data_IF_511571796167
#
_entry.id   IF_511571796167
#
_cell.length_a   1.000
_cell.length_b   1.000
_cell.length_c   1.000
_cell.angle_alpha   90.00
_cell.angle_beta   90.00
_cell.angle_gamma   90.00
#
_symmetry.space_group_name_H-M   'P 1'
#
loop_
_entity.id
_entity.type
_entity.pdbx_description
1 polymer ?
#
# COMPACT_ATOMS: atom_id res chain seq x y z
N UNK A 1 -3.80 0.53 -29.97
CA UNK A 1 -4.71 1.39 -29.41
C UNK A 1 -5.84 1.00 -28.56
N UNK A 2 -5.33 2.03 -27.10
CA UNK A 2 -6.08 1.51 -26.03
C UNK A 2 -7.29 2.88 -25.88
N UNK A 3 -8.13 2.63 -24.80
CA UNK A 3 -9.00 4.10 -24.31
C UNK A 3 -8.33 4.58 -23.33
N UNK A 4 -8.03 3.93 -22.63
CA UNK A 4 -7.15 4.53 -21.07
C UNK A 4 -6.10 3.84 -21.14
N UNK A 5 -5.18 4.29 -20.78
CA UNK A 5 -3.69 4.08 -20.48
C UNK A 5 -3.33 4.26 -18.68
N UNK A 6 -3.20 3.57 -18.05
CA UNK A 6 -2.40 4.19 -16.56
C UNK A 6 -1.01 3.81 -16.21
N UNK A 7 -0.68 5.24 -16.28
CA UNK A 7 0.98 4.93 -15.61
C UNK A 7 1.45 4.41 -14.10
N UNK A 8 1.72 3.40 -13.74
CA UNK A 8 2.05 3.15 -11.91
C UNK A 8 1.05 2.30 -11.73
N UNK A 9 1.48 0.81 -11.40
CA UNK A 9 0.91 -0.37 -10.61
C UNK A 9 0.71 -0.09 -9.02
N UNK A 10 1.09 0.63 -8.46
CA UNK A 10 0.54 0.99 -6.91
C UNK A 10 -0.52 1.27 -7.01
N UNK A 11 -1.00 1.32 -5.66
CA UNK A 11 -2.50 1.54 -5.02
C UNK A 11 -3.30 2.06 -5.79
N UNK A 12 -2.72 3.72 -6.44
CA UNK A 12 -3.12 4.71 -7.21
C UNK A 12 -3.48 3.91 -8.23
N UNK A 13 -2.71 3.48 -8.92
CA UNK A 13 -2.94 2.83 -10.45
C UNK A 13 -3.93 1.59 -10.20
N UNK A 14 -3.79 0.83 -9.47
CA UNK A 14 -4.98 -0.34 -8.77
C UNK A 14 -6.12 -0.17 -8.45
N UNK A 15 -6.52 1.33 -7.72
CA UNK A 15 -7.62 0.94 -7.49
C UNK A 15 -8.56 2.26 -8.37
N UNK A 16 -8.19 3.21 -9.64
CA UNK A 16 -8.25 3.55 -10.53
C UNK A 16 -8.78 2.55 -11.87
N UNK A 17 -7.44 1.68 -12.24
CA UNK A 17 -7.66 0.88 -12.86
C UNK A 17 -9.15 -0.26 -12.60
N UNK A 18 -9.06 -0.38 -11.47
CA UNK A 18 -10.24 -1.10 -11.11
C UNK A 18 -11.74 -0.56 -11.28
N UNK A 19 -11.45 0.51 -10.91
CA UNK A 19 -12.95 1.32 -10.92
C UNK A 19 -13.63 1.66 -12.52
N UNK A 20 -12.30 1.69 -13.13
CA UNK A 20 -12.79 1.86 -14.78
C UNK A 20 -12.70 0.67 -15.61
N UNK A 21 -12.62 -0.44 -14.77
CA UNK A 21 -12.72 -2.13 -15.59
C UNK A 21 -14.37 -2.13 -15.47
N UNK A 22 -14.77 -1.21 -14.60
CA UNK A 22 -16.38 -0.96 -14.57
C UNK A 22 -17.14 -1.31 -15.89
N UNK A 23 -16.65 -0.18 -16.35
CA UNK A 23 -17.27 0.35 -17.95
C UNK A 23 -16.38 -0.31 -19.24
N UNK A 24 -17.33 -0.30 -20.14
CA UNK A 24 -16.83 -0.78 -21.31
C UNK A 24 -15.32 0.15 -22.10
N UNK A 25 -14.40 0.07 -21.75
CA UNK A 25 -12.87 0.43 -21.94
C UNK A 25 -12.27 -0.44 -21.93
N UNK A 26 -10.82 -0.25 -23.13
CA UNK A 26 -9.94 -1.00 -23.56
C UNK A 26 -8.84 -0.44 -22.82
N UNK A 27 -8.16 -0.37 -21.44
CA UNK A 27 -7.15 -0.30 -20.27
C UNK A 27 -5.91 -1.31 -20.40
N UNK A 28 -5.35 -0.42 -20.28
CA UNK A 28 -3.77 -0.80 -20.12
C UNK A 28 -2.93 0.09 -18.74
N UNK A 29 -2.35 -0.68 -18.27
CA UNK A 29 -2.26 -0.70 -17.07
C UNK A 29 -0.45 -0.48 -16.90
N UNK A 30 0.62 0.17 -17.09
CA UNK A 30 1.66 0.06 -16.72
C UNK A 30 2.86 0.53 -15.99
N UNK A 31 3.51 -0.84 -15.34
CA UNK A 31 4.54 -0.25 -14.10
C UNK A 31 6.24 -0.24 -14.77
N UNK A 32 7.02 0.29 -14.25
CA UNK A 32 8.20 0.55 -14.68
C UNK A 32 8.97 -1.63 -14.03
N UNK A 33 8.70 -1.66 -13.18
CA UNK A 33 9.12 -3.05 -11.94
C UNK A 33 8.83 -4.04 -12.78
N UNK A 34 9.33 -5.31 -12.00
CA UNK A 34 9.01 -6.31 -12.75
C UNK A 34 7.85 -6.91 -11.98
N UNK A 35 7.11 -6.26 -11.14
CA UNK A 35 5.45 -6.61 -10.16
C UNK A 35 5.24 -5.50 -9.79
N UNK A 36 3.87 -6.21 -9.29
CA UNK A 36 2.99 -5.12 -9.07
C UNK A 36 2.85 -4.37 -7.30
N UNK A 37 2.68 -2.83 -7.00
CA UNK A 37 3.29 -2.89 -5.72
C UNK A 37 4.61 -2.30 -5.00
N UNK A 38 5.70 -2.06 -6.03
CA UNK A 38 7.05 -1.97 -5.66
C UNK A 38 7.39 -0.72 -5.27
N UNK A 39 6.85 0.04 -5.47
CA UNK A 39 7.01 1.44 -5.10
C UNK A 39 6.75 1.69 -3.57
N UNK A 40 6.30 2.79 -3.15
CA UNK A 40 5.36 3.45 -1.46
C UNK A 40 4.37 2.31 -1.47
N UNK A 41 3.65 1.87 -2.17
CA UNK A 41 2.39 0.82 -1.61
C UNK A 41 2.92 -0.42 -0.95
N UNK A 42 4.48 -0.94 -0.99
CA UNK A 42 5.00 -1.96 -0.03
C UNK A 42 5.79 -1.67 0.99
N UNK A 43 5.49 -0.35 1.33
CA UNK A 43 6.63 0.48 2.43
C UNK A 43 6.21 1.42 2.61
N UNK A 44 5.17 1.39 3.99
CA UNK A 44 4.59 2.06 4.78
C UNK A 44 3.92 1.66 5.72
N UNK A 45 3.36 2.83 6.43
CA UNK A 45 2.50 2.25 7.72
C UNK A 45 1.35 1.34 7.92
N UNK A 46 0.91 1.14 6.88
CA UNK A 46 -0.49 0.13 6.52
C UNK A 46 -1.80 1.06 7.24
N UNK A 47 -1.38 1.90 7.71
CA UNK A 47 -2.61 2.49 8.19
C UNK A 47 -3.72 3.12 7.33
N UNK A 48 -5.16 3.14 7.84
CA UNK A 48 -6.67 3.35 7.32
C UNK A 48 -6.81 4.48 8.21
N UNK A 49 -6.28 5.66 8.15
CA UNK A 49 -6.53 7.01 8.69
C UNK A 49 -7.85 7.44 8.74
N UNK A 50 -8.11 7.90 10.21
CA UNK A 50 -9.57 8.23 10.51
C UNK A 50 -10.12 9.64 9.58
N UNK A 51 -9.15 10.73 9.61
CA UNK A 51 -9.20 11.84 8.93
C UNK A 51 -9.18 13.13 9.62
N UNK A 52 -8.82 13.06 11.03
CA UNK A 52 -8.87 14.24 11.88
C UNK A 52 -7.26 15.20 12.04
N UNK A 53 -5.98 14.32 10.89
CA UNK A 53 -5.26 15.64 10.85
C UNK A 53 -4.86 16.16 9.52
N UNK A 54 -5.62 16.15 8.49
CA UNK A 54 -5.63 16.81 7.33
C UNK A 54 -6.58 18.37 7.18
N UNK A 55 -5.70 19.08 6.83
CA UNK A 55 -6.74 20.70 6.62
C UNK A 55 -7.92 20.52 6.14
N UNK A 56 -8.79 21.21 6.72
CA UNK A 56 -9.97 21.85 6.49
C UNK A 56 -10.06 22.15 5.26
N UNK A 57 -11.30 21.60 4.28
CA UNK A 57 -11.11 21.94 2.81
C UNK A 57 -10.22 21.54 2.00
N UNK A 58 -9.37 20.60 1.95
CA UNK A 58 -8.00 20.42 1.79
C UNK A 58 -8.80 18.92 0.75
N UNK A 59 -8.00 18.34 -0.69
CA UNK A 59 -8.64 17.19 -0.86
C UNK A 59 -8.24 15.68 -0.39
N UNK A 60 -7.52 16.18 0.57
CA UNK A 60 -6.93 15.39 2.04
C UNK A 60 -7.65 14.68 2.77
N UNK A 61 -8.63 16.08 3.32
CA UNK A 61 -9.85 16.01 4.18
C UNK A 61 -10.80 15.24 3.56
N UNK A 62 -11.37 15.70 2.58
CA UNK A 62 -12.21 15.24 1.99
C UNK A 62 -11.80 13.35 1.63
N UNK A 63 -11.11 13.52 0.89
CA UNK A 63 -10.73 11.68 0.32
C UNK A 63 -10.52 11.02 1.39
N UNK A 64 -9.86 11.58 2.92
CA UNK A 64 -9.27 10.78 3.56
C UNK A 64 -10.78 10.01 4.10
N UNK A 65 -11.51 11.20 4.76
CA UNK A 65 -12.90 10.87 5.00
C UNK A 65 -14.03 9.60 4.78
N UNK A 66 -13.95 9.72 3.34
CA UNK A 66 -14.82 9.19 1.96
C UNK A 66 -14.06 7.74 2.04
N UNK A 67 -12.62 8.31 1.93
CA UNK A 67 -12.01 6.37 1.34
C UNK A 67 -12.13 5.31 3.21
N UNK A 68 -11.81 6.53 3.83
CA UNK A 68 -12.09 5.65 5.20
C UNK A 68 -13.17 4.59 5.07
N UNK A 69 -14.61 5.66 4.98
CA UNK A 69 -15.85 4.47 4.77
C UNK A 69 -16.07 3.16 3.71
N UNK A 70 -15.27 3.52 2.84
CA UNK A 70 -15.00 2.44 1.74
C UNK A 70 -14.45 1.34 2.19
N UNK A 71 -13.56 1.21 2.56
CA UNK A 71 -12.61 0.20 3.29
C UNK A 71 -12.96 -1.29 3.32
N UNK A 72 -13.35 -1.09 4.25
CA UNK A 72 -14.14 -2.44 4.99
C UNK A 72 -15.10 -3.55 3.69
N UNK A 73 -16.07 -2.91 3.35
CA UNK A 73 -16.74 -3.21 1.95
C UNK A 73 -15.48 -3.63 0.77
N UNK A 74 -14.59 -2.73 0.40
CA UNK A 74 -13.35 -2.68 -0.35
C UNK A 74 -12.78 -4.03 -0.13
N UNK A 75 -12.21 -4.27 1.10
CA UNK A 75 -11.46 -5.69 1.30
C UNK A 75 -11.96 -6.61 1.21
N UNK A 76 -13.25 -6.60 1.80
CA UNK A 76 -14.50 -7.95 1.66
C UNK A 76 -14.77 -7.94 0.08
N UNK A 77 -14.84 -7.31 -0.51
CA UNK A 77 -14.93 -7.91 -1.93
C UNK A 77 -14.05 -7.87 -2.42
N UNK A 78 -12.97 -8.03 -2.57
CA UNK A 78 -11.45 -7.85 -2.73
C UNK A 78 -10.55 -9.39 -2.29
N UNK A 79 -11.11 -9.30 -0.87
CA UNK A 79 -10.61 -10.46 -0.37
C UNK A 79 -9.33 -10.24 0.17
N UNK A 80 -9.03 -8.69 0.46
CA UNK A 80 -8.01 -8.55 1.39
C UNK A 80 -7.78 -8.28 2.55
N UNK A 81 -7.00 -7.79 4.01
CA UNK A 81 -6.94 -7.99 5.06
C UNK A 81 -7.48 -6.39 5.50
N UNK A 82 -8.42 -6.32 6.53
CA UNK A 82 -8.76 -5.08 6.93
C UNK A 82 -8.99 -5.43 8.32
N UNK A 83 -8.54 -4.23 9.15
CA UNK A 83 -9.49 -4.33 10.57
C UNK A 83 -9.70 -2.87 10.96
N UNK A 84 -10.85 -2.74 11.89
CA UNK A 84 -10.93 -1.59 12.82
C UNK A 84 -10.18 -1.95 13.85
N UNK A 85 -9.18 -0.95 14.27
CA UNK A 85 -8.52 -0.95 15.81
C UNK A 85 -8.60 0.53 16.34
N UNK A 86 -9.20 1.41 15.63
CA UNK A 86 -8.86 2.95 16.56
C UNK A 86 -7.29 3.23 16.16
N UNK A 87 -7.50 4.27 16.82
CA UNK A 87 -5.76 5.15 16.84
C UNK A 87 -6.00 6.28 17.73
N UNK A 88 -5.31 6.04 18.74
CA UNK A 88 -4.71 7.23 19.63
C UNK A 88 -3.80 7.93 19.58
N UNK A 89 -4.02 9.34 19.41
CA UNK A 89 -3.05 10.58 19.71
C UNK A 89 -2.53 10.55 21.46
N UNK A 90 -1.60 10.57 21.49
CA UNK A 90 -0.82 10.73 23.15
C UNK A 90 -0.49 12.08 22.90
N UNK A 91 -0.85 12.87 24.71
CA UNK A 91 -0.09 14.10 24.72
C UNK A 91 0.66 13.54 26.14
N UNK A 92 1.89 13.94 26.25
CA UNK A 92 2.62 13.74 27.65
C UNK A 92 2.88 15.25 28.61
N UNK A 93 2.23 16.29 28.33
CA UNK A 93 2.51 17.68 28.79
C UNK A 93 0.46 18.02 28.33
N UNK A 94 0.53 19.28 29.13
CA UNK A 94 -1.31 20.35 28.71
C UNK A 94 -0.53 21.36 27.43
N UNK A 95 0.49 21.19 27.00
CA UNK A 95 0.71 21.80 26.18
C UNK A 95 -0.11 20.92 24.92
N UNK A 96 0.49 19.78 24.77
CA UNK A 96 -0.11 18.48 23.49
C UNK A 96 -1.76 18.47 23.48
N UNK A 97 -1.83 18.90 25.32
CA UNK A 97 -3.97 18.15 25.40
C UNK A 97 -4.21 19.76 24.53
N UNK A 98 -3.90 20.88 24.44
CA UNK A 98 -4.01 21.94 23.63
C UNK A 98 -4.16 21.55 21.85
N UNK A 99 -3.27 20.94 21.47
CA UNK A 99 -3.02 20.63 20.27
C UNK A 99 -3.91 18.83 19.93
N UNK A 100 -4.73 18.77 21.09
CA UNK A 100 -5.02 17.52 20.87
C UNK A 100 -6.90 18.16 20.88
N UNK A 101 -7.22 18.81 21.38
CA UNK A 101 -8.38 19.93 21.16
C UNK A 101 -8.54 20.52 19.68
N UNK A 102 -7.62 21.28 18.84
CA UNK A 102 -7.34 21.40 18.06
C UNK A 102 -7.67 20.21 16.80
N UNK A 103 -6.96 19.71 16.86
CA UNK A 103 -6.96 17.89 16.28
C UNK A 103 -8.73 17.64 16.39
N UNK A 104 -8.65 17.36 17.73
CA UNK A 104 -10.56 16.98 17.95
C UNK A 104 -11.56 17.98 16.91
N UNK A 105 -11.14 19.45 17.16
CA UNK A 105 -12.24 20.27 16.33
C UNK A 105 -12.27 20.16 14.71
N UNK A 106 -10.60 19.95 13.96
CA UNK A 106 -10.39 19.55 12.45
C UNK A 106 -11.42 18.63 12.30
N UNK A 107 -11.25 17.95 12.91
CA UNK A 107 -11.70 15.91 13.29
C UNK A 107 -13.32 16.07 12.56
N UNK A 108 -13.73 17.02 13.67
CA UNK A 108 -15.54 17.01 13.16
C UNK A 108 -15.58 17.86 12.35
N UNK A 109 -14.61 19.07 12.02
CA UNK A 109 -15.30 20.17 10.66
C UNK A 109 -14.69 18.66 9.34
N UNK A 110 -13.99 18.04 9.72
CA UNK A 110 -13.80 16.91 8.38
C UNK A 110 -14.54 15.82 8.27
N UNK A 111 -15.76 16.05 9.21
CA UNK A 111 -16.84 14.92 9.10
C UNK A 111 -16.60 13.51 9.67
N UNK A 112 -15.74 12.90 10.67
CA UNK A 112 -15.00 12.03 11.28
C UNK A 112 -15.72 11.67 12.44
N UNK A 113 -16.30 10.76 12.18
CA UNK A 113 -17.10 10.05 13.15
C UNK A 113 -16.35 9.07 14.41
N UNK A 114 -17.06 9.02 15.45
CA UNK A 114 -16.01 7.87 16.51
C UNK A 114 -14.85 8.89 17.10
N UNK A 115 -15.00 10.19 17.74
CA UNK A 115 -13.65 11.03 18.24
C UNK A 115 -13.82 11.18 19.19
N UNK A 116 -12.95 11.12 20.16
CA UNK A 116 -13.37 11.59 21.79
C UNK A 116 -11.69 11.69 22.25
N UNK A 117 -11.74 12.79 23.22
CA UNK A 117 -10.63 13.04 24.02
C UNK A 117 -10.89 12.24 25.50
N UNK A 118 -9.93 10.91 25.52
CA UNK A 118 -9.73 10.36 26.80
C UNK A 118 -9.02 10.92 27.84
N UNK A 119 -9.03 10.44 29.05
CA UNK A 119 -7.87 11.16 30.02
C UNK A 119 -6.74 9.63 30.71
N UNK A 120 -5.84 10.03 31.20
CA UNK A 120 -4.90 8.81 31.55
C UNK A 120 -5.31 7.62 31.88
N UNK A 121 -6.86 7.77 32.76
CA UNK A 121 -6.90 6.18 33.40
C UNK A 121 -8.00 5.71 32.42
N UNK A 122 -8.73 6.50 31.23
CA UNK A 122 -8.87 5.31 30.50
C UNK A 122 -8.12 5.14 29.43
N UNK A 123 -7.01 5.67 29.32
CA UNK A 123 -5.85 5.57 28.17
C UNK A 123 -5.14 3.83 28.75
N UNK A 124 -4.75 3.59 30.19
CA UNK A 124 -4.43 2.52 31.02
C UNK A 124 -5.38 1.30 31.19
N UNK A 125 -6.99 1.72 30.88
CA UNK A 125 -7.98 0.89 30.80
C UNK A 125 -7.77 0.61 29.68
N UNK A 126 -7.89 1.17 28.31
CA UNK A 126 -8.02 0.08 26.60
C UNK A 126 -6.34 -0.23 26.38
N UNK A 127 -5.68 1.19 26.48
CA UNK A 127 -4.10 0.66 25.83
C UNK A 127 -3.18 0.32 27.48
N UNK A 128 -3.10 -0.75 28.33
CA UNK A 128 -2.86 -1.18 29.21
C UNK A 128 -0.90 -1.27 29.33
N UNK A 129 -0.38 -0.89 27.58
CA UNK A 129 1.03 -0.98 27.69
C UNK A 129 1.32 0.46 27.98
N UNK A 130 0.43 1.29 27.07
CA UNK A 130 0.62 2.70 27.12
C UNK A 130 1.42 3.71 27.93
N UNK A 131 2.44 4.28 27.92
CA UNK A 131 3.25 4.67 28.75
C UNK A 131 2.37 5.32 29.92
N UNK A 132 2.49 5.53 31.11
CA UNK A 132 1.75 5.70 32.68
C UNK A 132 2.09 7.14 33.02
N UNK A 133 2.85 7.94 31.41
CA UNK A 133 3.33 9.18 31.27
C UNK A 133 2.42 10.00 30.28
N UNK A 134 1.44 9.04 29.90
CA UNK A 134 0.39 9.91 28.77
C UNK A 134 -0.36 10.63 29.45
N UNK A 135 -0.96 11.89 29.40
CA UNK A 135 -1.78 12.46 30.20
C UNK A 135 -3.48 12.82 29.89
N UNK A 136 -3.58 12.46 28.19
CA UNK A 136 -4.81 12.47 27.22
C UNK A 136 -4.23 11.96 26.33
N UNK A 137 -5.25 11.60 25.43
CA UNK A 137 -5.37 10.83 24.15
C UNK A 137 -6.40 11.64 23.71
N UNK A 138 -6.49 11.97 22.25
CA UNK A 138 -7.36 11.79 21.08
C UNK A 138 -6.90 9.96 20.72
N UNK A 139 -9.01 9.77 20.88
CA UNK A 139 -9.37 8.18 20.30
C UNK A 139 -9.87 8.60 19.33
N UNK A 140 -9.85 7.98 18.08
CA UNK A 140 -10.42 7.79 16.54
C UNK A 140 -10.86 6.77 16.55
N UNK A 141 -12.26 6.03 16.62
CA UNK A 141 -12.86 4.91 16.56
C UNK A 141 -12.62 3.70 15.02
N UNK A 142 -12.81 4.82 14.12
CA UNK A 142 -13.37 4.77 12.35
C UNK A 142 -11.33 4.39 11.87
N UNK A 143 -10.35 4.34 12.84
CA UNK A 143 -9.35 3.93 12.32
C UNK A 143 -8.82 2.27 11.91
N UNK A 144 -8.04 2.37 11.44
CA UNK A 144 -8.10 1.13 10.96
C UNK A 144 -6.76 0.03 10.20
N UNK A 145 -6.45 -0.56 10.30
CA UNK A 145 -4.85 -1.06 9.37
C UNK A 145 -5.17 -2.34 8.25
N UNK A 146 -4.32 -2.32 7.33
CA UNK A 146 -4.83 -3.15 5.98
C UNK A 146 -3.42 -3.84 5.26
N UNK A 147 -3.37 -4.54 4.73
CA UNK A 147 -2.12 -5.25 3.84
C UNK A 147 -1.92 -4.25 2.73
N UNK A 148 -1.09 -3.19 2.59
CA UNK A 148 -1.16 -2.28 1.14
C UNK A 148 -1.13 -3.01 0.02
N UNK A 149 -0.06 -3.87 -0.04
CA UNK A 149 0.60 -4.67 -1.10
C UNK A 149 -0.55 -5.78 -0.92
N UNK A 150 -0.99 -5.81 -0.65
CA UNK A 150 -2.29 -7.35 -0.57
C UNK A 150 -3.44 -6.62 -1.09
N UNK A 151 -3.82 -5.40 -0.66
CA UNK A 151 -4.88 -4.76 -1.42
C UNK A 151 -4.96 -4.18 -2.85
N UNK A 152 -3.94 -3.54 -3.11
CA UNK A 152 -3.03 -2.95 -3.95
C UNK A 152 -2.98 -4.53 -5.44
N UNK A 153 -2.27 -5.58 -4.84
CA UNK A 153 -2.31 -6.69 -5.77
C UNK A 153 -4.00 -7.20 -5.89
N UNK A 154 -4.88 -7.24 -5.02
CA UNK A 154 -6.23 -8.22 -5.21
C UNK A 154 -6.80 -7.03 -6.00
N UNK A 155 -6.93 -5.50 -6.14
CA UNK A 155 -7.32 -4.37 -7.05
C UNK A 155 -6.93 -5.01 -8.38
N UNK A 156 -5.66 -5.10 -8.95
CA UNK A 156 -4.93 -4.82 -9.83
C UNK A 156 -5.82 -6.22 -10.62
N UNK A 157 -5.96 -7.10 -9.60
CA UNK A 157 -5.90 -9.01 -10.17
C UNK A 157 -7.55 -9.33 -10.74
N UNK A 158 -8.47 -8.52 -9.72
CA UNK A 158 -10.10 -8.15 -10.05
C UNK A 158 -10.62 -7.02 -11.06
N UNK A 159 -9.46 -6.07 -11.34
CA UNK A 159 -9.16 -5.36 -12.70
C UNK A 159 -9.00 -6.11 -13.80
N UNK A 160 -8.18 -7.18 -13.75
CA UNK A 160 -7.45 -7.88 -14.81
C UNK A 160 -8.68 -8.94 -15.36
N UNK A 161 -9.08 -9.92 -14.15
CA UNK A 161 -10.72 -10.24 -14.37
C UNK A 161 -11.55 -10.05 -15.15
N UNK A 162 -11.92 -8.53 -15.28
CA UNK A 162 -12.81 -7.19 -15.50
C UNK A 162 -12.02 -6.64 -17.41
N UNK A 163 -11.05 -7.31 -17.20
CA UNK A 163 -10.10 -6.98 -18.88
C UNK A 163 -9.04 -6.09 -18.87
N UNK A 164 -8.70 -6.09 -17.75
CA UNK A 164 -7.58 -4.90 -18.25
C UNK A 164 -6.53 -5.71 -18.15
N UNK A 165 -5.17 -5.05 -19.05
CA UNK A 165 -4.19 -5.80 -19.58
C UNK A 165 -3.09 -4.90 -18.28
N UNK A 166 -2.48 -5.30 -17.73
CA UNK A 166 -1.17 -5.29 -17.33
C UNK A 166 0.22 -5.57 -17.78
N UNK A 167 0.95 -4.69 -17.80
CA UNK A 167 2.50 -4.68 -19.23
C UNK A 167 3.24 -3.68 -17.52
N UNK A 168 4.22 -4.76 -17.29
CA UNK A 168 5.57 -5.31 -16.35
C UNK A 168 7.06 -4.34 -17.03
N UNK A 169 7.92 -4.31 -16.21
CA UNK A 169 8.85 -3.74 -17.15
C UNK A 169 8.54 -3.03 -18.45
N UNK A 170 7.60 -1.67 -17.81
CA UNK A 170 7.46 -0.78 -19.18
C UNK A 170 7.80 0.68 -18.50
N UNK A 171 8.93 0.55 -18.27
CA UNK A 171 9.83 2.21 -17.73
C UNK A 171 9.19 3.19 -19.03
N UNK A 172 8.10 4.00 -18.55
CA UNK A 172 7.98 5.35 -19.73
C UNK A 172 8.84 6.22 -19.79
N UNK A 173 9.56 6.73 -20.81
CA UNK A 173 10.69 7.82 -21.29
C UNK A 173 10.43 8.80 -21.79
N UNK A 174 9.17 8.65 -22.29
CA UNK A 174 8.31 10.24 -23.29
C UNK A 174 6.77 9.83 -23.46
N UNK A 175 6.50 11.06 -23.42
CA UNK A 175 4.94 10.74 -23.61
C UNK A 175 4.93 12.33 -24.53
N UNK A 176 4.30 11.96 -26.07
CA UNK A 176 3.63 13.23 -26.41
C UNK A 176 1.99 13.27 -26.78
N UNK A 177 1.64 14.01 -27.16
CA UNK A 177 -0.09 14.01 -27.92
C UNK A 177 -0.09 14.98 -29.10
N UNK A 178 -0.71 14.02 -29.92
CA UNK A 178 -0.48 14.53 -31.37
C UNK A 178 -2.02 13.97 -31.49
N UNK A 179 -2.73 14.80 -32.69
CA UNK A 179 -4.02 14.88 -32.77
C UNK A 179 -4.83 14.08 -31.90
N UNK A 180 -4.71 14.47 -30.63
CA UNK A 180 -5.76 13.48 -29.32
C UNK A 180 -5.57 12.54 -29.10
N UNK A 181 -4.42 11.71 -29.20
CA UNK A 181 -4.19 10.24 -29.18
C UNK A 181 -2.63 10.98 -28.33
N UNK A 182 -2.64 10.33 -27.22
CA UNK A 182 -1.37 10.20 -26.19
C UNK A 182 -0.03 8.62 -27.10
N UNK A 183 0.97 9.24 -27.13
CA UNK A 183 2.06 8.52 -27.82
C UNK A 183 3.08 8.46 -26.29
N UNK A 184 3.02 7.05 -25.76
CA UNK A 184 3.81 6.90 -24.25
C UNK A 184 5.02 5.94 -25.07
N UNK A 185 6.13 6.11 -24.99
CA UNK A 185 7.09 5.80 -25.56
C UNK A 185 8.04 4.80 -24.26
N UNK A 186 8.22 3.97 -24.69
CA UNK A 186 8.85 2.82 -23.34
C UNK A 186 10.52 3.28 -23.53
N UNK A 187 10.89 2.57 -22.21
CA UNK A 187 12.41 2.16 -22.39
C UNK A 187 13.38 1.17 -23.32
N UNK A 188 12.48 0.40 -23.36
CA UNK A 188 12.60 -0.86 -24.93
C UNK A 188 12.50 -0.49 -26.04
N UNK A 189 11.87 1.19 -26.68
CA UNK A 189 11.71 1.16 -27.68
C UNK A 189 10.13 1.22 -28.31
N UNK A 190 9.71 0.41 -27.71
CA UNK A 190 8.31 0.27 -28.21
C UNK A 190 6.93 1.32 -27.87
N UNK A 191 6.13 2.05 -28.32
CA UNK A 191 5.47 3.07 -28.56
C UNK A 191 4.00 2.60 -28.06
N UNK A 192 3.55 3.17 -27.59
CA UNK A 192 1.61 2.64 -27.24
C UNK A 192 0.77 3.75 -27.08
N UNK A 193 -0.36 3.35 -27.83
CA UNK A 193 -1.05 4.89 -28.19
C UNK A 193 -2.64 4.52 -27.31
N UNK A 194 -3.26 5.80 -27.07
CA UNK A 194 -4.35 5.65 -25.60
C UNK A 194 -4.84 7.18 -26.14
N UNK A 195 -6.17 7.13 -25.99
CA UNK A 195 -7.18 8.31 -26.42
C UNK A 195 -7.31 8.88 -24.86
N UNK A 196 -6.97 8.54 -23.27
CA UNK A 196 -6.85 8.88 -22.06
C UNK A 196 -5.97 8.89 -20.98
N UNK A 197 -4.65 9.28 -20.98
CA UNK A 197 -3.34 9.22 -19.73
C UNK A 197 -3.79 9.21 -18.68
N UNK A 198 -4.14 8.53 -17.85
CA UNK A 198 -3.87 8.65 -16.21
C UNK A 198 -2.41 8.56 -15.53
N UNK A 199 -1.84 9.49 -15.14
CA UNK A 199 -0.65 9.41 -13.85
C UNK A 199 -1.06 9.50 -12.78
N UNK A 200 -1.07 8.07 -12.50
CA UNK A 200 -0.37 6.74 -11.04
C UNK A 200 1.00 7.27 -10.72
N UNK A 201 1.80 7.26 -11.09
CA UNK A 201 3.04 7.12 -11.26
C UNK A 201 4.08 7.18 -9.58
N UNK A 202 3.28 8.24 -8.94
CA UNK A 202 3.75 7.67 -7.44
C UNK A 202 4.76 9.14 -6.86
N UNK A 203 6.35 8.68 -6.88
CA UNK A 203 7.04 9.68 -6.56
C UNK A 203 7.75 9.66 -7.84
N UNK A 204 7.44 9.57 -8.89
CA UNK A 204 7.89 10.09 -10.36
C UNK A 204 6.32 10.32 -11.00
N UNK A 205 5.41 10.87 -10.11
CA UNK A 205 4.58 11.53 -11.11
C UNK A 205 4.60 12.92 -11.49
N UNK A 206 5.80 13.60 -11.17
CA UNK A 206 6.00 15.10 -12.01
C UNK A 206 6.74 14.89 -12.97
N UNK A 207 7.22 13.62 -13.09
CA UNK A 207 8.48 13.09 -14.12
C UNK A 207 7.42 13.02 -15.37
N UNK A 208 6.37 12.69 -15.35
CA UNK A 208 5.38 11.75 -16.30
C UNK A 208 4.30 13.80 -16.48
N UNK A 209 3.85 14.12 -15.12
CA UNK A 209 3.46 15.54 -16.10
C UNK A 209 3.88 16.61 -16.70
N UNK A 210 5.53 16.43 -16.06
CA UNK A 210 6.24 17.50 -16.92
C UNK A 210 6.32 17.38 -18.26
N UNK A 211 6.51 16.21 -18.64
CA UNK A 211 6.74 16.02 -20.10
C UNK A 211 5.45 16.62 -20.97
N UNK A 212 4.35 16.65 -20.44
CA UNK A 212 2.99 16.83 -21.36
C UNK A 212 2.84 18.49 -20.93
N UNK A 213 2.37 18.66 -19.70
CA UNK A 213 1.53 19.89 -19.53
C UNK A 213 2.99 21.20 -19.06
N UNK A 214 2.51 22.68 -19.30
CA UNK A 214 3.36 23.48 -18.87
C UNK A 214 2.40 24.06 -17.12
N UNK A 215 1.96 23.55 -16.59
CA UNK A 215 1.45 23.32 -15.34
C UNK A 215 2.07 22.40 -14.49
N UNK A 216 3.54 22.79 -13.98
CA UNK A 216 4.54 22.04 -13.58
C UNK A 216 4.40 21.57 -12.10
N UNK A 217 4.43 21.13 -11.66
CA UNK A 217 4.51 20.56 -9.90
C UNK A 217 5.60 19.76 -9.58
N UNK A 218 6.23 19.76 -8.57
CA UNK A 218 7.73 18.90 -7.69
C UNK A 218 7.22 18.14 -6.93
N UNK A 219 7.64 16.45 -7.02
CA UNK A 219 7.48 15.98 -6.15
C UNK A 219 8.94 15.60 -5.36
N UNK A 220 8.74 15.64 -3.74
CA UNK A 220 10.02 15.88 -3.18
C UNK A 220 9.68 14.13 -2.34
N UNK A 221 10.49 13.29 -2.72
CA UNK A 221 10.38 11.78 -2.28
C UNK A 221 10.95 12.45 -0.38
N UNK A 222 9.64 11.92 0.93
CA UNK A 222 10.04 11.54 1.86
C UNK A 222 10.29 10.77 2.84
N UNK A 223 11.56 10.31 2.94
CA UNK A 223 11.87 8.96 3.32
C UNK A 223 11.53 8.77 5.00
N UNK A 224 10.64 7.25 5.28
CA UNK A 224 10.80 7.13 6.77
C UNK A 224 10.80 5.45 6.85
N UNK A 225 11.85 5.55 7.93
CA UNK A 225 12.60 4.36 8.17
C UNK A 225 11.87 3.58 9.76
N UNK A 226 11.87 2.47 9.48
CA UNK A 226 10.74 1.39 10.24
C UNK A 226 11.51 0.27 10.98
N UNK A 227 11.21 -0.34 11.47
CA UNK A 227 11.29 -1.62 12.64
C UNK A 227 9.79 -2.36 12.36
N UNK A 228 10.07 -3.66 11.93
CA UNK A 228 8.84 -4.59 11.79
C UNK A 228 9.22 -5.94 13.08
N UNK A 229 8.60 -5.68 14.03
CA UNK A 229 9.04 -6.54 15.01
C UNK A 229 8.18 -8.04 15.03
N UNK A 230 8.43 -8.99 15.77
CA UNK A 230 8.07 -10.03 15.78
C UNK A 230 6.49 -9.99 16.17
N UNK A 231 6.09 -10.73 15.96
CA UNK A 231 3.97 -11.36 16.65
C UNK A 231 4.33 -11.94 17.63
N UNK A 232 5.70 -12.32 18.43
CA UNK A 232 4.99 -12.02 19.43
C UNK A 232 4.99 -11.12 20.76
N UNK A 233 5.97 -9.97 19.87
CA UNK A 233 5.47 -8.23 20.28
C UNK A 233 4.04 -7.87 20.30
N UNK A 234 3.23 -8.77 19.71
CA UNK A 234 2.04 -8.21 18.77
C UNK A 234 0.83 -8.10 20.65
N UNK A 235 1.53 -8.00 21.42
CA UNK A 235 0.26 -7.65 23.18
C UNK A 235 0.65 -6.23 23.41
N UNK A 236 1.16 -5.66 23.14
CA UNK A 236 1.89 -4.28 23.14
C UNK A 236 0.74 -3.41 23.03
N UNK A 237 -0.21 -3.51 22.05
CA UNK A 237 -1.21 -3.03 21.12
C UNK A 237 -2.32 -3.43 20.38
N UNK A 238 -3.23 -3.63 20.58
CA UNK A 238 -4.43 -3.61 19.38
C UNK A 238 -4.83 -2.80 18.63
N UNK A 239 -4.54 -1.21 19.20
CA UNK A 239 -4.53 -0.19 18.33
C UNK A 239 -3.58 0.64 17.27
N UNK A 240 -3.51 1.89 16.98
CA UNK A 240 -2.92 2.59 16.16
C UNK A 240 -2.21 3.49 17.36
N UNK A 241 -0.69 3.74 17.97
CA UNK A 241 -0.73 4.80 18.52
C UNK A 241 0.08 5.83 18.17
N UNK A 242 -0.05 7.27 17.91
CA UNK A 242 0.91 8.13 17.46
C UNK A 242 0.84 8.67 18.73
N UNK A 243 2.04 9.78 18.76
CA UNK A 243 2.35 11.07 19.68
C UNK A 243 2.12 12.10 18.72
N UNK A 244 1.65 12.64 19.81
CA UNK A 244 1.51 14.27 19.23
C UNK A 244 2.71 14.88 18.12
N UNK A 245 2.82 15.66 17.16
CA UNK A 245 3.75 16.04 16.58
C UNK A 245 4.47 17.08 17.07
N UNK A 246 5.86 16.97 17.15
CA UNK A 246 6.60 17.73 17.56
C UNK A 246 7.45 18.83 16.04
N UNK A 247 7.94 19.46 16.51
CA UNK A 247 8.86 20.52 15.85
C UNK A 247 9.60 19.42 14.81
N UNK A 248 10.14 18.26 15.04
CA UNK A 248 10.41 17.84 14.32
C UNK A 248 9.34 16.96 13.09
N UNK A 249 8.21 17.22 13.22
CA UNK A 249 7.49 16.62 12.56
C UNK A 249 6.47 15.58 13.12
N UNK A 250 5.48 14.55 12.36
CA UNK A 250 4.84 13.65 13.39
C UNK A 250 5.71 12.38 13.90
N UNK A 251 5.19 12.52 15.09
CA UNK A 251 5.52 11.64 16.16
C UNK A 251 5.87 10.10 15.28
N UNK A 252 6.61 8.99 16.13
CA UNK A 252 6.96 8.05 15.90
C UNK A 252 5.78 7.19 16.04
N UNK A 253 5.05 5.99 15.01
CA UNK A 253 4.07 5.81 16.02
C UNK A 253 4.69 4.13 16.53
N UNK A 254 3.58 3.49 16.89
CA UNK A 254 3.82 2.07 17.31
C UNK A 254 2.53 1.46 16.97
N UNK A 255 2.14 0.69 15.89
CA UNK A 255 0.86 0.18 15.33
C UNK A 255 1.06 -1.63 15.62
N UNK A 256 -0.29 -2.35 15.19
CA UNK A 256 0.24 -3.78 15.05
C UNK A 256 -0.13 -4.24 13.82
N UNK A 257 0.15 -4.75 13.21
CA UNK A 257 -0.14 -4.99 11.25
C UNK A 257 -1.48 -5.96 11.54
N UNK A 258 -2.02 -6.20 10.53
CA UNK A 258 -2.80 -6.88 10.34
C UNK A 258 -2.84 -8.11 10.24
N UNK A 259 -1.52 -8.83 10.52
CA UNK A 259 -1.07 -10.30 10.49
C UNK A 259 -0.40 -10.65 12.12
N UNK A 260 -0.41 -9.21 12.64
CA UNK A 260 -0.32 -9.53 13.85
C UNK A 260 1.52 -9.34 14.30
N UNK A 261 2.15 -9.00 13.47
CA UNK A 261 3.23 -7.96 13.97
C UNK A 261 3.34 -6.80 14.76
N UNK A 262 4.34 -6.42 14.88
CA UNK A 262 4.55 -4.86 15.89
C UNK A 262 5.42 -3.90 15.00
N UNK A 263 5.09 -2.93 14.14
CA UNK A 263 5.33 -1.90 13.15
C UNK A 263 6.04 -0.66 13.85
N UNK A 264 6.94 -0.24 14.41
CA UNK A 264 7.55 0.99 14.61
C UNK A 264 8.01 2.03 13.84
N UNK A 265 7.63 3.50 13.94
CA UNK A 265 7.99 4.30 13.05
C UNK A 265 7.25 5.45 12.46
N UNK A 266 7.29 6.23 11.77
CA UNK A 266 8.34 6.36 10.43
C UNK A 266 9.31 7.30 11.20
N UNK A 267 10.53 7.59 10.62
CA UNK A 267 11.19 9.04 10.51
C UNK A 267 10.41 10.01 9.32
N UNK A 268 10.93 10.87 9.21
CA UNK A 268 10.34 12.02 8.27
C UNK A 268 12.02 12.94 7.60
N UNK A 269 12.38 12.39 7.03
CA UNK A 269 13.35 13.36 6.04
C UNK A 269 13.30 13.75 4.43
N UNK A 270 13.57 14.21 4.08
CA UNK A 270 13.29 14.78 2.77
C UNK A 270 15.03 14.03 1.76
N UNK A 271 14.59 13.27 0.75
CA UNK A 271 15.67 12.73 0.43
C UNK A 271 15.45 13.02 -1.10
N UNK A 272 16.56 13.51 -1.88
CA UNK A 272 16.88 13.73 -3.21
C UNK A 272 16.37 12.66 -4.66
N UNK A 273 16.89 11.54 -4.26
CA UNK A 273 16.74 10.18 -4.63
C UNK A 273 15.32 9.65 -4.49
N UNK A 274 15.11 9.53 -5.92
CA UNK A 274 13.51 8.83 -5.85
C UNK A 274 13.06 7.35 -5.70
N UNK A 275 14.83 6.57 -5.76
CA UNK A 275 15.21 5.29 -5.63
C UNK A 275 15.94 4.88 -3.87
N UNK A 276 15.96 6.00 -3.61
CA UNK A 276 16.85 5.47 -2.10
C UNK A 276 15.44 5.30 -0.93
N UNK A 277 15.85 4.17 -0.55
CA UNK A 277 15.15 3.32 -0.02
C UNK A 277 15.74 2.89 1.41
N UNK A 278 17.16 3.03 1.87
CA UNK A 278 18.29 2.74 2.76
C UNK A 278 17.30 2.70 3.82
N UNK A 279 17.55 2.41 5.04
CA UNK A 279 17.86 2.60 6.56
C UNK A 279 19.02 3.07 6.92
N UNK A 280 19.13 4.53 7.59
CA UNK A 280 20.23 5.04 8.33
C UNK A 280 20.53 4.63 10.01
N UNK A 281 21.55 4.67 10.64
CA UNK A 281 21.60 4.15 11.58
C UNK A 281 21.32 5.24 13.04
N UNK A 282 21.32 6.68 12.15
CA UNK A 282 20.20 7.64 12.77
C UNK A 282 18.95 7.40 12.76
N UNK A 283 18.51 7.68 11.87
CA UNK A 283 17.09 7.19 11.45
C UNK A 283 16.14 5.97 12.78
N UNK A 284 16.78 4.44 12.27
CA UNK A 284 16.72 3.61 13.58
C UNK A 284 16.64 3.99 14.86
N UNK A 285 17.83 4.87 15.66
CA UNK A 285 17.93 5.16 17.04
C UNK A 285 17.04 6.37 17.03
N UNK A 286 16.30 6.94 16.31
CA UNK A 286 15.58 7.92 16.24
C UNK A 286 14.23 7.30 16.35
N UNK A 287 13.78 6.39 15.80
CA UNK A 287 12.55 5.56 16.03
C UNK A 287 12.59 5.02 17.11
N UNK A 288 13.88 4.09 17.97
CA UNK A 288 13.52 3.84 18.89
C UNK A 288 13.30 4.35 20.18
N UNK A 289 14.35 5.71 20.04
CA UNK A 289 14.35 6.17 21.29
C UNK A 289 12.93 6.89 21.00
N UNK A 290 11.63 7.17 20.47
CA UNK A 290 10.49 7.81 20.48
C UNK A 290 9.85 7.09 20.25
N UNK A 291 9.67 5.57 20.35
CA UNK A 291 8.71 4.84 20.30
C UNK A 291 8.58 4.36 21.66
N UNK A 292 9.95 4.06 22.58
CA UNK A 292 9.62 4.07 23.79
C UNK A 292 9.03 4.92 24.85
N UNK A 293 8.86 6.33 24.44
CA UNK A 293 7.82 7.25 24.61
C UNK A 293 6.49 6.87 24.96
N UNK A 294 5.75 6.39 23.86
CA UNK A 294 4.54 5.77 23.97
C UNK A 294 4.63 4.54 24.44
N UNK A 295 5.31 3.38 24.40
CA UNK A 295 5.37 2.33 24.75
C UNK A 295 6.50 1.53 25.45
N UNK A 296 7.06 1.80 26.58
CA UNK A 296 8.14 1.54 27.24
C UNK A 296 8.91 -0.01 26.73
N UNK A 297 7.89 -0.99 26.86
CA UNK A 297 8.12 -2.11 26.74
C UNK A 297 8.30 -2.87 25.18
N UNK A 298 9.00 -2.12 24.11
CA UNK A 298 9.07 -2.49 22.93
C UNK A 298 10.52 -3.11 23.03
N UNK A 299 10.42 -4.30 22.81
CA UNK A 299 11.44 -5.25 22.68
C UNK A 299 11.79 -4.98 21.26
N UNK A 300 13.24 -4.12 20.70
CA UNK A 300 13.81 -3.98 19.57
C UNK A 300 14.52 -5.64 19.54
N UNK A 301 15.17 -6.59 20.27
CA UNK A 301 15.84 -7.21 19.68
C UNK A 301 14.89 -8.31 19.43
N UNK A 302 13.52 -8.32 19.40
CA UNK A 302 12.63 -9.10 18.15
C UNK A 302 12.64 -8.71 16.81
N UNK A 303 13.36 -7.38 16.40
CA UNK A 303 13.10 -6.59 15.14
C UNK A 303 13.64 -8.25 13.99
N UNK A 304 12.65 -8.42 13.18
CA UNK A 304 12.68 -8.97 12.29
C UNK A 304 12.89 -8.76 10.91
N UNK A 305 12.72 -7.41 10.62
CA UNK A 305 13.23 -6.37 9.16
C UNK A 305 13.12 -5.10 9.81
N UNK A 306 14.33 -4.28 8.91
CA UNK A 306 13.84 -3.10 9.01
C UNK A 306 13.87 -2.88 7.44
N UNK A 307 13.08 -1.58 7.25
CA UNK A 307 12.68 -0.98 5.63
C UNK A 307 12.52 0.10 5.67
N UNK A 308 12.96 1.04 5.05
CA UNK A 308 12.34 2.52 4.07
C UNK A 308 11.36 2.54 3.70
N UNK A 309 10.25 3.55 3.44
CA UNK A 309 9.70 3.76 2.09
C UNK A 309 9.65 5.32 1.83
N UNK A 310 9.24 6.01 0.82
CA UNK A 310 9.02 7.58 0.21
C UNK A 310 7.87 7.38 0.37
N UNK A 311 7.49 8.82 0.82
CA UNK A 311 6.31 9.58 0.64
C UNK A 311 6.32 10.02 -0.75
N UNK A 312 5.36 10.37 -1.57
CA UNK A 312 5.12 11.38 -2.58
C UNK A 312 5.12 12.98 -2.07
N UNK A 313 5.41 13.63 -1.59
CA UNK A 313 4.73 14.80 -1.24
C UNK A 313 5.24 16.01 -2.18
N UNK A 314 4.24 16.44 -2.37
CA UNK A 314 3.84 17.51 -4.01
C UNK A 314 4.30 18.81 -2.99
N UNK A 315 4.52 20.20 -4.03
CA UNK A 315 4.97 21.04 -3.43
C UNK A 315 3.67 21.96 -3.91
N UNK A 316 2.66 21.65 -4.06
CA UNK A 316 1.55 21.79 -3.91
C UNK A 316 0.79 21.98 -2.15
N UNK A 317 1.44 20.87 -1.66
CA UNK A 317 0.94 20.54 -0.17
C UNK A 317 -0.77 20.04 -0.28
N UNK A 318 -1.26 19.17 -1.10
CA UNK A 318 -2.34 18.80 -1.02
C UNK A 318 -1.97 17.83 -2.58
N UNK A 319 -3.12 16.72 -2.69
CA UNK A 319 -3.69 16.01 -3.47
C UNK A 319 -3.66 16.89 -5.09
N UNK A 320 -3.19 16.00 -6.05
CA UNK A 320 -3.22 16.38 -7.12
C UNK A 320 -4.21 15.41 -8.33
N UNK A 321 -5.50 15.84 -8.14
CA UNK A 321 -6.83 15.00 -8.77
C UNK A 321 -7.13 15.47 -9.99
N UNK A 322 -7.58 14.97 -10.89
CA UNK A 322 -8.45 15.49 -12.14
C UNK A 322 -7.32 15.36 -13.69
N UNK A 323 -8.45 16.30 -14.27
CA UNK A 323 -7.74 16.49 -15.68
C UNK A 323 -6.93 17.83 -15.22
N UNK A 324 -5.59 17.13 -16.16
CA UNK A 324 -5.16 18.32 -16.35
C UNK A 324 -5.04 19.73 -17.56
N UNK A 325 -5.62 20.78 -16.82
CA UNK A 325 -6.31 21.91 -17.51
C UNK A 325 -6.00 22.41 -18.59
N UNK A 326 -4.29 22.31 -19.41
CA UNK A 326 -4.06 22.78 -20.33
C UNK A 326 -3.56 21.25 -21.47
N UNK A 327 -4.08 20.39 -20.77
CA UNK A 327 -3.78 18.77 -21.67
C UNK A 327 -5.20 18.30 -21.67
N UNK A 328 -6.09 18.83 -22.42
CA UNK A 328 -7.00 17.30 -22.31
C UNK A 328 -6.37 15.75 -22.82
N UNK A 329 -7.87 15.40 -21.89
CA UNK A 329 -7.69 13.93 -21.65
C UNK A 329 -6.21 13.09 -20.88
N UNK A 330 -5.94 14.01 -20.49
CA UNK A 330 -4.51 13.20 -19.57
C UNK A 330 -5.14 14.10 -18.15
N UNK A 331 -5.08 13.20 -17.22
CA UNK A 331 -5.36 12.73 -16.00
C UNK A 331 -3.80 12.56 -14.51
N UNK A 332 -4.01 13.56 -13.35
CA UNK A 332 -3.51 13.03 -12.19
C UNK A 332 -3.99 12.56 -11.40
N UNK A 333 -3.61 12.10 -10.21
CA UNK A 333 -3.92 10.94 -9.17
C UNK A 333 -2.42 10.83 -8.65
N UNK A 334 -2.09 12.30 -7.88
CA UNK A 334 -0.38 12.47 -8.00
C UNK A 334 -0.55 12.97 -6.81
N UNK A 335 0.79 13.61 -6.03
CA UNK A 335 1.01 14.29 -4.57
C UNK A 335 0.55 13.27 -3.36
N UNK A 336 0.24 12.25 -3.41
CA UNK A 336 -0.64 10.74 -2.65
C UNK A 336 0.65 10.51 -1.67
N UNK A 337 1.34 11.62 -1.27
CA UNK A 337 1.02 11.21 0.72
C UNK A 337 0.51 10.70 1.64
N UNK A 338 0.75 10.38 2.83
CA UNK A 338 -0.24 10.32 3.82
C UNK A 338 -1.04 11.09 4.14
N UNK A 339 -2.79 11.22 4.05
CA UNK A 339 -3.30 9.61 3.41
C UNK A 339 -3.73 8.92 2.65
N UNK A 340 -2.74 8.97 1.56
CA UNK A 340 -3.13 8.47 0.42
C UNK A 340 -3.70 6.81 0.00
N UNK A 341 -3.22 6.60 0.81
CA UNK A 341 -3.56 4.73 0.83
C UNK A 341 -4.86 4.93 1.34
N UNK A 342 -5.20 5.57 2.23
CA UNK A 342 -6.77 6.09 2.91
C UNK A 342 -7.36 6.22 2.16
N UNK A 343 -7.03 7.50 1.20
CA UNK A 343 -7.78 8.40 0.28
C UNK A 343 -8.29 7.62 -1.00
N UNK A 344 -7.15 6.46 -1.51
CA UNK A 344 -7.11 5.77 -3.03
C UNK A 344 -8.31 5.29 -3.20
N UNK A 345 -9.68 4.87 -2.84
CA UNK A 345 -10.87 4.24 -3.38
C UNK A 345 -11.70 5.09 -3.46
N UNK A 346 -11.77 6.36 -2.58
CA UNK A 346 -12.46 7.61 -2.99
C UNK A 346 -12.00 8.04 -3.76
N UNK A 347 -10.55 8.54 -3.99
CA UNK A 347 -10.02 9.51 -5.39
C UNK A 347 -10.22 8.25 -6.54
N UNK A 348 -9.89 7.04 -7.05
CA UNK A 348 -10.44 6.20 -7.99
C UNK A 348 -11.72 6.63 -8.30
N UNK A 349 -13.12 6.34 -7.58
CA UNK A 349 -14.19 6.35 -7.81
C UNK A 349 -14.10 7.74 -8.61
N UNK A 350 -13.98 9.03 -8.22
CA UNK A 350 -14.17 10.25 -8.53
C UNK A 350 -13.20 10.56 -9.52
N UNK A 351 -12.12 9.88 -9.95
CA UNK A 351 -11.31 10.05 -11.16
C UNK A 351 -11.63 9.27 -12.24
N UNK A 352 -12.29 7.97 -12.13
CA UNK A 352 -13.32 6.95 -12.93
C UNK A 352 -14.12 7.56 -13.71
N UNK A 353 -14.92 8.71 -12.56
CA UNK A 353 -15.74 9.39 -13.12
C UNK A 353 -15.73 10.45 -13.99
N UNK A 354 -14.98 11.39 -13.71
CA UNK A 354 -13.94 12.05 -14.96
C UNK A 354 -13.70 11.64 -15.95
N UNK A 355 -12.76 10.71 -16.22
CA UNK A 355 -12.48 9.89 -17.32
C UNK A 355 -13.52 9.38 -18.14
N UNK A 356 -14.73 8.72 -17.61
CA UNK A 356 -15.61 8.30 -18.04
C UNK A 356 -16.58 9.83 -18.74
N UNK A 357 -17.05 10.69 -18.27
CA UNK A 357 -17.55 11.70 -18.95
C UNK A 357 -16.71 12.29 -19.59
N UNK A 358 -15.27 12.62 -19.86
CA UNK A 358 -14.46 12.92 -20.44
C UNK A 358 -14.56 12.01 -21.94
N UNK A 359 -15.58 11.24 -22.58
CA UNK A 359 -15.43 10.72 -23.29
C UNK A 359 -17.00 10.61 -23.80
N UNK A 360 -17.97 11.55 -23.30
CA UNK A 360 -19.05 11.78 -23.20
C UNK A 360 -20.36 10.45 -22.86
N UNK A 361 -19.62 9.70 -21.53
CA UNK A 361 -20.54 8.91 -21.33
C UNK A 361 -20.01 7.62 -21.60
N UNK A 362 -19.78 6.44 -21.05
CA UNK A 362 -19.49 4.84 -21.53
C UNK A 362 -20.38 4.49 -20.69
N UNK A 363 -20.77 2.97 -20.95
CA UNK A 363 -21.92 1.62 -20.91
C UNK A 363 -21.13 1.10 -19.62
N UNK A 364 -21.84 0.63 -18.30
CA UNK A 364 -21.40 0.20 -17.84
C UNK A 364 -21.58 -1.36 -18.30
N UNK A 365 -20.27 -2.41 -18.31
CA UNK A 365 -20.17 -3.25 -17.83
C UNK A 365 -21.46 -4.45 -17.14
N UNK A 366 -22.55 -5.10 -17.95
CA UNK A 366 -23.59 -6.15 -17.24
C UNK A 366 -22.67 -7.39 -16.25
N UNK A 367 -21.91 -7.87 -16.68
CA UNK A 367 -21.25 -8.74 -15.73
C UNK A 367 -19.86 -8.23 -15.38
N UNK A 368 -19.84 -6.72 -14.41
CA UNK A 368 -18.95 -6.88 -14.07
C UNK A 368 -18.61 -7.85 -12.80
N UNK A 369 -17.53 -8.68 -12.99
CA UNK A 369 -16.97 -9.67 -11.83
C UNK A 369 -16.30 -9.22 -10.03
N UNK A 370 -17.48 -8.86 -9.26
CA UNK A 370 -16.78 -7.66 -7.80
C UNK A 370 -15.83 -8.56 -7.51
N UNK A 371 -16.04 -10.13 -6.98
CA UNK A 371 -15.25 -10.91 -5.93
C UNK A 371 -14.48 -12.13 -6.54
N UNK A 372 -13.34 -12.24 -6.03
CA UNK A 372 -12.50 -13.42 -6.18
C UNK A 372 -11.65 -13.74 -4.90
N UNK A 373 -12.32 -14.91 -4.43
CA UNK A 373 -11.76 -15.71 -2.93
C UNK A 373 -10.80 -16.63 -3.38
N UNK A 374 -9.75 -16.28 -2.42
CA UNK A 374 -8.69 -17.31 -2.36
C UNK A 374 -9.25 -18.37 -1.39
N UNK A 375 -7.95 -19.54 -1.35
CA UNK A 375 -8.18 -20.20 -0.75
C UNK A 375 -7.26 -19.90 0.65
N UNK A 376 -7.53 -19.55 1.69
CA UNK A 376 -6.84 -19.49 2.70
C UNK A 376 -6.62 -20.58 3.65
N UNK A 377 -5.40 -21.48 3.62
CA UNK A 377 -5.17 -22.45 4.09
C UNK A 377 -5.65 -22.70 5.73
N UNK A 378 -4.68 -21.79 6.39
CA UNK A 378 -4.75 -21.38 8.03
C UNK A 378 -6.22 -21.37 8.39
N UNK A 379 -7.36 -20.56 7.52
CA UNK A 379 -8.58 -20.52 8.21
C UNK A 379 -9.41 -21.12 8.19
N UNK A 380 -9.28 -22.64 6.94
CA UNK A 380 -10.21 -23.51 7.04
C UNK A 380 -10.32 -24.41 8.32
N UNK A 381 -11.59 -24.96 8.50
CA UNK A 381 -11.71 -26.14 10.00
C UNK A 381 -10.83 -27.04 9.20
N UNK A 382 -10.82 -28.68 9.95
CA UNK A 382 -10.17 -29.28 9.70
C UNK A 382 -10.51 -30.19 8.85
N UNK A 383 -12.16 -30.43 8.54
CA UNK A 383 -12.84 -31.26 7.38
C UNK A 383 -12.60 -30.20 5.91
N UNK A 384 -12.59 -29.09 5.85
CA UNK A 384 -12.57 -28.21 4.51
C UNK A 384 -11.01 -28.54 4.38
N UNK A 385 -9.80 -28.16 5.26
CA UNK A 385 -8.60 -29.21 5.13
C UNK A 385 -8.52 -30.53 4.18
N UNK A 386 -8.99 -30.92 4.95
CA UNK A 386 -9.36 -32.47 4.15
C UNK A 386 -10.14 -32.73 2.94
N UNK A 387 -10.94 -32.12 2.80
CA UNK A 387 -11.94 -31.15 1.05
C UNK A 387 -10.39 -31.14 0.28
N UNK A 388 -10.08 -29.86 0.97
CA UNK A 388 -9.25 -29.42 -0.14
C UNK A 388 -7.41 -30.36 -0.36
N UNK A 389 -6.93 -30.84 0.43
CA UNK A 389 -6.05 -31.59 -0.11
C UNK A 389 -6.43 -32.91 -0.92
N UNK A 390 -7.84 -33.22 -0.40
CA UNK A 390 -8.07 -34.27 -1.87
C UNK A 390 -8.69 -33.74 -3.04
N UNK A 391 -8.75 -32.67 -3.19
CA UNK A 391 -8.80 -31.91 -4.80
C UNK A 391 -7.48 -31.99 -5.01
N UNK A 392 -6.80 -31.22 -4.53
CA UNK A 392 -5.57 -30.65 -4.60
C UNK A 392 -4.00 -30.83 -2.89
N UNK A 393 -3.70 -31.99 -3.79
CA UNK A 393 -2.59 -32.68 -2.74
C UNK A 393 -1.41 -31.38 -2.30
N UNK A 394 -1.60 -30.64 -3.47
CA UNK A 394 -0.55 -29.63 -2.54
C UNK A 394 -0.83 -29.04 -1.27
N UNK A 395 -2.20 -28.65 -0.97
CA UNK A 395 -2.59 -27.72 0.19
C UNK A 395 -2.13 -28.65 1.49
N UNK A 396 -1.58 -30.45 1.01
CA UNK A 396 -1.45 -30.52 2.17
C UNK A 396 0.15 -30.78 2.60
N UNK A 397 1.25 -29.77 1.99
CA UNK A 397 2.43 -29.70 2.34
C UNK A 397 2.88 -28.53 2.56
N UNK A 398 3.28 -28.03 3.96
CA UNK A 398 3.41 -26.97 4.13
C UNK A 398 4.94 -26.52 4.21
N UNK A 399 5.21 -25.42 3.18
CA UNK A 399 6.73 -24.60 2.62
C UNK A 399 6.92 -23.84 4.12
N UNK A 400 6.06 -22.75 4.23
CA UNK A 400 6.17 -21.76 5.15
C UNK A 400 6.10 -21.87 6.38
N UNK A 401 6.45 -22.59 7.69
CA UNK A 401 6.41 -22.71 9.29
C UNK A 401 5.54 -21.44 9.64
N UNK A 402 6.15 -20.75 9.42
CA UNK A 402 5.80 -19.01 10.37
C UNK A 402 4.87 -18.28 10.22
N UNK A 403 4.15 -18.53 8.76
CA UNK A 403 3.03 -18.07 8.48
C UNK A 403 2.02 -19.09 7.73
N UNK A 404 2.67 -20.43 8.17
CA UNK A 404 1.57 -21.65 7.95
C UNK A 404 1.21 -21.71 6.31
N UNK A 405 2.23 -21.75 5.44
CA UNK A 405 1.84 -21.50 3.58
C UNK A 405 1.68 -22.46 3.15
N UNK A 406 0.98 -23.34 2.35
CA UNK A 406 1.16 -24.54 1.96
C UNK A 406 1.82 -24.34 0.16
N UNK A 407 1.83 -25.33 -0.45
CA UNK A 407 2.48 -25.25 -1.85
C UNK A 407 1.15 -25.32 -2.52
N UNK A 408 -0.19 -25.80 -2.64
CA UNK A 408 -1.15 -25.37 -3.05
C UNK A 408 -0.94 -23.88 -3.29
N UNK A 409 -1.27 -22.77 -1.80
CA UNK A 409 -1.41 -21.59 -1.90
C UNK A 409 -0.34 -21.07 -2.71
N UNK A 410 0.73 -21.58 -2.68
CA UNK A 410 2.15 -21.01 -3.58
C UNK A 410 1.56 -20.81 -5.09
N UNK A 411 1.71 -22.09 -5.34
CA UNK A 411 1.21 -22.47 -6.72
C UNK A 411 0.28 -21.49 -7.63
N UNK A 412 -1.16 -21.68 -6.42
CA UNK A 412 -2.18 -20.68 -6.79
C UNK A 412 -1.61 -19.41 -7.12
N UNK A 413 -0.83 -18.90 -6.23
CA UNK A 413 -0.37 -17.08 -6.11
C UNK A 413 0.55 -16.96 -7.78
N UNK A 414 0.88 -18.42 -8.40
CA UNK A 414 1.97 -17.93 -9.54
C UNK A 414 1.12 -18.13 -10.41
N UNK A 415 -0.15 -18.25 -10.50
CA UNK A 415 -1.11 -18.72 -11.67
C UNK A 415 -1.86 -18.06 -11.89
N UNK A 416 -2.14 -17.33 -11.04
CA UNK A 416 -3.08 -16.07 -11.13
C UNK A 416 -2.74 -15.06 -12.12
N UNK A 417 -3.76 -14.37 -12.86
CA UNK A 417 -3.58 -13.08 -13.82
C UNK A 417 -2.87 -12.54 -13.18
N UNK A 418 -2.80 -11.94 -12.03
CA UNK A 418 -1.47 -10.94 -11.83
C UNK A 418 -0.75 -12.02 -10.64
N UNK A 419 -0.19 -13.38 -11.51
CA UNK A 419 0.70 -13.89 -10.35
C UNK A 419 2.21 -13.81 -10.27
N UNK A 420 2.32 -14.05 -9.17
CA UNK A 420 4.27 -13.81 -8.63
C UNK A 420 4.71 -14.24 -9.25
N UNK A 421 6.50 -13.34 -10.22
CA UNK A 421 7.20 -14.10 -10.32
C UNK A 421 8.79 -14.29 -10.10
N UNK A 422 9.02 -13.79 -8.45
CA UNK A 422 9.86 -13.76 -7.79
C UNK A 422 9.59 -14.23 -6.60
N UNK A 423 10.81 -14.25 -5.64
CA UNK A 423 10.62 -14.27 -3.96
C UNK A 423 9.73 -13.63 -3.32
N UNK A 424 9.82 -12.15 -3.46
CA UNK A 424 9.46 -10.83 -2.75
C UNK A 424 8.05 -11.01 -3.45
N UNK A 425 7.52 -11.26 -4.78
CA UNK A 425 6.65 -11.11 -5.57
C UNK A 425 5.47 -12.41 -4.97
N UNK A 426 5.72 -13.62 -4.39
CA UNK A 426 5.20 -14.35 -3.93
C UNK A 426 4.93 -14.36 -2.56
N UNK A 427 6.08 -13.53 -1.86
CA UNK A 427 5.53 -13.09 -0.35
C UNK A 427 4.32 -11.89 -0.30
N UNK A 428 4.51 -11.12 -1.38
CA UNK A 428 3.49 -9.92 -1.25
C UNK A 428 2.18 -10.43 -1.25
N UNK A 429 2.14 -11.89 -2.40
CA UNK A 429 0.50 -12.88 -2.38
C UNK A 429 0.18 -13.19 -1.31
N UNK A 430 0.93 -14.08 -0.74
CA UNK A 430 0.28 -15.69 0.32
C UNK A 430 1.54 -15.61 1.74
N UNK A 431 2.54 -14.86 1.10
CA UNK A 431 3.19 -14.47 2.68
C UNK A 431 4.39 -15.55 3.06
N UNK A 432 4.80 -16.33 2.12
CA UNK A 432 6.23 -17.19 2.53
C UNK A 432 7.28 -16.20 2.40
N UNK A 433 8.03 -16.23 3.87
CA UNK A 433 8.97 -15.17 4.31
C UNK A 433 8.88 -14.25 4.55
N UNK A 434 7.46 -13.72 5.00
CA UNK A 434 7.39 -13.00 6.05
C UNK A 434 7.31 -12.93 7.56
N UNK A 435 7.50 -14.11 7.89
CA UNK A 435 7.25 -14.35 8.87
C UNK A 435 9.20 -14.10 10.16
N UNK A 436 9.25 -14.87 11.15
CA UNK A 436 10.36 -14.49 11.58
C UNK A 436 12.02 -15.31 10.64
N UNK A 437 12.07 -15.85 10.67
CA UNK A 437 12.95 -16.41 9.98
C UNK A 437 13.13 -15.54 8.64
N UNK A 438 12.64 -14.90 8.06
CA UNK A 438 12.30 -14.00 6.96
C UNK A 438 12.89 -14.24 5.49
N UNK A 439 12.51 -15.89 5.32
CA UNK A 439 12.44 -16.83 4.08
C UNK A 439 13.88 -17.88 4.30
N UNK A 440 14.50 -17.61 5.85
CA UNK A 440 15.67 -18.61 5.63
C UNK A 440 15.36 -19.67 5.87
N UNK A 441 14.28 -20.44 5.78
CA UNK A 441 13.93 -21.75 5.28
C UNK A 441 12.97 -22.28 4.17
N UNK A 442 11.86 -21.10 4.29
CA UNK A 442 11.00 -21.31 3.16
C UNK A 442 11.59 -20.79 1.91
N UNK A 443 12.39 -19.87 1.66
CA UNK A 443 12.83 -19.16 0.68
C UNK A 443 13.71 -20.27 -0.67
N UNK A 444 14.42 -21.53 -0.27
CA UNK A 444 14.68 -22.01 -1.69
C UNK A 444 14.51 -23.09 -1.85
N UNK A 445 12.49 -23.36 -1.07
CA UNK A 445 11.59 -24.28 -1.58
C UNK A 445 10.77 -23.38 -2.26
N UNK A 446 10.20 -22.12 -2.22
CA UNK A 446 10.02 -21.45 -2.91
C UNK A 446 10.16 -20.84 -4.00
N UNK A 447 11.82 -21.11 -4.77
CA UNK A 447 13.00 -20.34 -5.28
C UNK A 447 12.29 -21.96 -6.31
N UNK A 448 12.26 -23.07 -6.09
CA UNK A 448 12.12 -24.35 -6.44
C UNK A 448 11.13 -24.98 -7.01
N UNK A 449 9.76 -23.88 -6.23
CA UNK A 449 8.46 -24.04 -6.81
C UNK A 449 8.17 -23.20 -8.01
N UNK A 450 9.07 -21.96 -7.85
CA UNK A 450 8.83 -20.69 -8.93
C UNK A 450 9.47 -21.39 -9.86
N UNK A 451 10.46 -21.64 -10.33
CA UNK A 451 11.40 -22.13 -11.23
C UNK A 451 10.96 -23.32 -11.79
N UNK A 452 10.05 -24.16 -11.28
CA UNK A 452 9.57 -25.74 -12.02
C UNK A 452 8.18 -24.93 -12.44
N UNK A 453 6.94 -23.92 -11.78
CA UNK A 453 5.96 -23.63 -12.44
C UNK A 453 5.65 -22.64 -13.36
N UNK A 454 7.02 -22.23 -13.64
CA UNK A 454 7.48 -21.13 -14.72
C UNK A 454 8.27 -21.42 -16.17
N UNK A 455 8.66 -23.00 -15.75
CA UNK A 455 9.71 -23.45 -16.77
C UNK A 455 10.88 -23.06 -16.80
N UNK A 456 11.34 -22.00 -15.77
CA UNK A 456 12.56 -21.58 -15.94
C UNK A 456 13.90 -22.11 -15.03
N UNK A 457 15.33 -21.93 -15.43
CA UNK A 457 16.26 -22.61 -14.10
C UNK A 457 16.18 -21.81 -12.57
N UNK A 458 17.17 -22.56 -11.56
CA UNK A 458 16.42 -22.01 -10.53
C UNK A 458 17.44 -20.52 -10.66
N UNK A 459 18.82 -20.87 -11.10
CA UNK A 459 19.28 -19.56 -11.19
C UNK A 459 18.97 -18.10 -11.72
N UNK A 460 18.08 -18.62 -12.41
CA UNK A 460 16.91 -17.26 -13.11
C UNK A 460 16.01 -16.55 -12.28
N UNK A 461 15.51 -17.28 -11.30
CA UNK A 461 14.70 -16.87 -9.92
C UNK A 461 15.40 -15.55 -9.08
N UNK A 462 14.70 -14.49 -9.40
CA UNK A 462 15.63 -13.14 -8.66
C UNK A 462 14.45 -12.87 -7.45
N UNK A 463 15.00 -12.55 -6.17
CA UNK A 463 14.69 -12.29 -5.30
C UNK A 463 13.47 -11.08 -4.93
N UNK A 464 13.88 -10.03 -5.94
CA UNK A 464 12.53 -9.13 -6.71
C UNK A 464 12.59 -8.50 -7.71
N UNK A 465 13.60 -7.40 -7.80
CA UNK A 465 13.85 -7.00 -9.17
C UNK A 465 15.05 -7.62 -10.17
N UNK A 466 15.07 -7.05 -11.40
CA UNK A 466 16.05 -7.67 -12.03
C UNK A 466 17.63 -7.55 -11.44
N UNK A 467 18.13 -8.39 -12.10
CA UNK A 467 19.67 -9.02 -11.53
C UNK A 467 19.65 -9.06 -9.81
N UNK A 468 18.37 -9.15 -8.79
CA UNK A 468 19.09 -9.73 -7.39
C UNK A 468 18.39 -10.96 -7.32
N UNK A 469 19.26 -11.97 -7.91
CA UNK A 469 19.84 -13.11 -8.01
C UNK A 469 20.46 -13.86 -6.67
N UNK A 470 19.51 -14.62 -6.68
CA UNK A 470 20.32 -15.97 -4.92
C UNK A 470 20.77 -16.38 -5.46
N UNK A 471 21.16 -17.38 -6.92
CA UNK A 471 22.35 -17.95 -6.98
C UNK A 471 22.91 -17.29 -8.18
N UNK A 472 23.99 -17.54 -8.17
CA UNK A 472 25.61 -17.15 -8.75
C UNK A 472 25.96 -18.19 -9.79
N UNK A 473 25.45 -19.32 -10.24
CA UNK A 473 25.46 -20.24 -11.11
C UNK A 473 25.76 -21.85 -9.72
N UNK A 474 26.06 -22.98 -10.96
CA UNK A 474 25.77 -23.87 -10.52
C UNK A 474 26.78 -24.42 -9.25
N UNK A 475 26.84 -24.81 -8.40
CA UNK A 475 28.16 -25.44 -7.49
C UNK A 475 28.99 -26.49 -7.90
N UNK A 476 27.81 -27.51 -8.18
CA UNK A 476 28.11 -28.93 -8.70
C UNK A 476 27.20 -29.53 -10.00
#
# INVERSE_FOLDING_TARGET
MFDVVVIGAGIMGAAVSRELSKYELKILLLDKENDVSCGTTKANSAIVHAGYDAKEGSLMAKYNVLGNAMYEKLCEEVDAPFRRVGSYVLAFSEKEKEHLEMLYQRGLNNGVPEMEIIDAAEIQKREPHVSKEAVAALYAGTAGITGPWELATKLIENAMENGVELKLNAEVTEVKKENDIFKIKLKNGEVIETKKLINAAGVYADFINNMLSNKHFKITPRIGEYYLLDKVQGYLTDSVIFQCPTEMGKGILVSKTVHGNIIVGPTASDVENKDDVGNTQEGLDTVRKFATKSIKDVNFRDNIRNFAGLRAEADTGDFILGEVEDVKGFFNMAGTKSPGLTSSPAMAVDLAKMVVESFGGIKEKENFIKNRKMIHFINLSPEEKAEVIKKDPRYGRIICRCENITEGEIVDAIHRKCGGRTLNGIKRRVRPGAGRCQGGFCGPRVQEILARELGEDLEEIVMEQKNSYILTGKTK
#
